data_IF_218026189269
#
_entry.id   IF_218026189269
#
_cell.length_a   1.000
_cell.length_b   1.000
_cell.length_c   1.000
_cell.angle_alpha   90.00
_cell.angle_beta   90.00
_cell.angle_gamma   90.00
#
_symmetry.space_group_name_H-M   'P 1'
#
loop_
_entity.id
_entity.type
_entity.pdbx_description
1 polymer ?
#
# COMPACT_ATOMS: atom_id res chain seq x y z
N UNK A 1 10.75 11.16 4.62
CA UNK A 1 9.75 11.69 5.29
C UNK A 1 9.35 13.42 5.30
N UNK A 2 10.14 14.45 6.02
CA UNK A 2 9.88 15.39 5.81
C UNK A 2 9.54 16.14 4.44
N UNK A 3 10.22 15.82 3.56
CA UNK A 3 9.44 16.58 2.34
C UNK A 3 8.29 15.94 2.09
N UNK A 4 7.98 14.95 1.71
CA UNK A 4 6.95 14.09 1.94
C UNK A 4 5.57 14.63 2.50
N UNK A 5 5.58 14.94 3.67
CA UNK A 5 5.27 15.51 4.59
C UNK A 5 4.83 16.83 4.80
N UNK A 6 5.49 17.46 4.44
CA UNK A 6 5.52 19.29 4.09
C UNK A 6 4.59 19.51 2.47
N UNK A 7 5.22 18.57 1.88
CA UNK A 7 4.40 18.62 0.83
C UNK A 7 2.61 18.30 0.77
N UNK A 8 2.53 17.09 1.42
CA UNK A 8 1.01 16.75 1.68
C UNK A 8 0.28 17.79 2.59
N UNK A 9 0.84 18.27 3.71
CA UNK A 9 0.32 19.52 4.58
C UNK A 9 0.21 20.30 3.33
N UNK A 10 0.85 21.20 2.57
CA UNK A 10 0.62 22.28 2.18
C UNK A 10 -0.43 22.26 0.81
N UNK A 11 -0.93 20.66 0.56
CA UNK A 11 -1.91 20.39 -0.39
C UNK A 11 -3.79 20.23 0.39
N UNK A 12 -3.18 20.06 2.13
CA UNK A 12 -4.75 20.22 2.91
C UNK A 12 -4.46 18.41 3.57
N UNK A 13 -3.73 17.85 3.44
CA UNK A 13 -3.51 16.18 3.92
C UNK A 13 -2.32 16.33 5.02
N UNK A 14 -2.45 17.08 5.66
CA UNK A 14 -1.51 16.87 7.36
C UNK A 14 -1.18 15.19 7.48
N UNK A 15 0.11 14.64 7.90
CA UNK A 15 -0.05 13.46 8.14
C UNK A 15 0.19 12.25 6.96
N UNK A 16 -0.41 12.84 5.71
CA UNK A 16 -0.68 11.72 4.88
C UNK A 16 0.94 11.30 4.42
N UNK A 17 0.92 10.22 4.65
CA UNK A 17 2.15 9.24 4.09
C UNK A 17 2.51 8.65 2.20
N UNK A 18 1.38 8.94 1.84
CA UNK A 18 1.16 8.38 0.50
C UNK A 18 -0.13 7.82 -0.02
N UNK A 19 -0.52 7.72 -1.23
CA UNK A 19 -1.57 6.66 -1.81
C UNK A 19 -1.12 5.35 -2.13
N UNK A 20 -1.96 4.60 -1.19
CA UNK A 20 -1.75 3.23 -1.24
C UNK A 20 -2.39 2.35 -2.66
N UNK A 21 -2.19 1.63 -3.26
CA UNK A 21 -2.85 0.58 -4.44
C UNK A 21 -2.54 -0.56 -4.33
N UNK A 22 -3.02 -1.29 -5.36
CA UNK A 22 -3.40 -2.99 -5.15
C UNK A 22 -3.23 -2.91 -6.66
N UNK A 23 -2.35 -3.63 -7.18
CA UNK A 23 -2.45 -4.04 -9.09
C UNK A 23 -2.16 -5.55 -9.42
N UNK A 24 -3.25 -5.92 -10.17
CA UNK A 24 -2.94 -7.40 -10.33
C UNK A 24 -2.23 -7.66 -11.56
N UNK A 25 -0.55 -7.85 -11.23
CA UNK A 25 0.32 -8.43 -12.20
C UNK A 25 0.33 -9.36 -12.95
N UNK A 26 0.36 -9.61 -14.39
CA UNK A 26 0.66 -11.05 -14.70
C UNK A 26 2.12 -11.22 -14.51
N UNK A 27 2.17 -12.91 -14.03
CA UNK A 27 3.48 -13.21 -14.02
C UNK A 27 3.64 -14.43 -14.87
N UNK A 28 4.28 -14.21 -15.81
CA UNK A 28 4.68 -14.78 -16.86
C UNK A 28 5.52 -16.25 -16.53
N UNK A 29 6.38 -15.92 -15.98
CA UNK A 29 6.99 -16.95 -14.94
C UNK A 29 6.93 -17.59 -13.80
N UNK A 30 5.88 -17.90 -13.51
CA UNK A 30 5.39 -18.26 -12.22
C UNK A 30 6.18 -19.53 -12.01
N UNK A 31 6.27 -20.18 -11.02
CA UNK A 31 7.10 -21.23 -10.73
C UNK A 31 5.74 -22.66 -10.93
N UNK A 32 5.95 -23.60 -11.37
CA UNK A 32 4.73 -24.83 -11.92
C UNK A 32 4.19 -24.82 -10.10
N UNK A 33 5.10 -25.31 -9.36
CA UNK A 33 4.95 -25.52 -8.15
C UNK A 33 3.85 -24.13 -7.36
N UNK A 34 3.70 -23.26 -7.63
CA UNK A 34 2.76 -21.71 -7.20
C UNK A 34 1.90 -21.81 -8.47
N UNK A 35 2.00 -22.32 -9.31
CA UNK A 35 0.73 -21.99 -10.52
C UNK A 35 -0.72 -22.01 -9.89
N UNK A 36 -0.92 -22.77 -9.20
CA UNK A 36 -2.29 -23.37 -8.85
C UNK A 36 -2.67 -22.31 -7.83
N UNK A 37 -1.77 -22.06 -6.82
CA UNK A 37 -2.32 -20.46 -5.53
C UNK A 37 -2.46 -19.55 -6.79
N UNK A 38 -1.80 -18.76 -7.36
CA UNK A 38 -1.46 -17.92 -7.96
C UNK A 38 -2.27 -17.69 -9.64
N UNK A 39 -3.29 -18.73 -9.41
CA UNK A 39 -4.05 -19.04 -10.68
C UNK A 39 -4.90 -17.84 -10.59
N UNK A 40 -5.13 -16.69 -11.07
CA UNK A 40 -6.10 -15.57 -10.74
C UNK A 40 -7.30 -15.84 -11.80
N UNK A 41 -8.91 -14.43 -11.84
CA UNK A 41 -9.73 -14.60 -12.47
C UNK A 41 -9.48 -14.48 -13.85
N UNK A 42 -8.16 -13.61 -14.05
CA UNK A 42 -7.99 -13.32 -15.21
C UNK A 42 -6.85 -15.16 -15.69
N UNK A 43 -6.84 -15.03 -17.26
CA UNK A 43 -6.04 -15.93 -18.22
C UNK A 43 -4.67 -16.30 -17.57
N UNK A 44 -4.44 -16.91 -16.35
CA UNK A 44 -2.57 -17.11 -16.62
C UNK A 44 -2.21 -16.17 -14.94
N UNK A 45 -1.21 -17.03 -14.78
CA UNK A 45 -0.58 -16.72 -13.71
C UNK A 45 -0.51 -15.53 -13.13
N UNK A 46 -1.26 -14.88 -11.60
CA UNK A 46 -1.33 -13.58 -11.50
C UNK A 46 -0.55 -12.90 -9.56
N UNK A 47 -0.03 -12.01 -10.00
CA UNK A 47 0.65 -11.87 -8.75
C UNK A 47 0.36 -10.00 -8.21
N UNK A 48 0.23 -9.59 -7.29
CA UNK A 48 -0.25 -8.68 -6.72
C UNK A 48 1.04 -7.85 -6.39
N UNK A 49 0.71 -6.35 -7.05
CA UNK A 49 1.99 -5.42 -6.59
C UNK A 49 1.26 -4.22 -5.68
N UNK A 50 1.29 -4.39 -4.44
CA UNK A 50 0.95 -3.46 -3.44
C UNK A 50 1.93 -2.45 -3.67
N UNK A 51 2.04 -1.07 -3.92
CA UNK A 51 2.28 -0.42 -3.91
C UNK A 51 2.14 1.60 -3.81
N UNK A 52 3.36 2.42 -2.97
CA UNK A 52 2.61 3.09 -2.40
C UNK A 52 3.36 4.62 -3.08
N UNK A 53 2.78 4.78 -3.62
CA UNK A 53 3.13 7.00 -4.21
C UNK A 53 2.94 7.46 -3.48
N UNK A 54 4.00 8.80 -3.84
CA UNK A 54 3.57 10.20 -3.49
C UNK A 54 2.51 11.32 -4.73
N UNK A 55 2.71 12.40 -4.59
CA UNK A 55 1.82 12.98 -5.59
C UNK A 55 2.54 13.58 -6.56
N UNK A 56 4.24 13.01 -6.94
CA UNK A 56 5.08 13.50 -7.41
C UNK A 56 5.76 12.09 -8.37
N UNK A 57 4.32 11.03 -8.30
CA UNK A 57 4.75 9.52 -8.70
C UNK A 57 5.57 8.82 -8.19
N UNK A 58 6.22 9.44 -7.03
CA UNK A 58 7.35 8.59 -6.34
C UNK A 58 6.89 7.47 -5.65
N UNK A 59 7.26 6.23 -6.20
CA UNK A 59 7.11 4.77 -5.63
C UNK A 59 7.83 4.90 -4.52
N UNK A 60 7.79 4.82 -3.27
CA UNK A 60 9.32 4.34 -2.02
C UNK A 60 8.50 3.46 -1.49
N UNK A 61 7.08 2.58 -1.61
CA UNK A 61 7.37 1.43 -0.83
C UNK A 61 6.34 1.12 -2.80
N UNK A 62 6.78 -0.30 -2.55
CA UNK A 62 6.57 -1.66 -3.41
C UNK A 62 6.55 -2.77 -3.06
N UNK A 63 5.64 -3.88 -3.03
CA UNK A 63 5.57 -5.35 -2.60
C UNK A 63 5.11 -6.28 -3.28
N UNK A 64 5.89 -7.56 -3.87
CA UNK A 64 5.14 -8.45 -4.90
C UNK A 64 5.25 -9.59 -3.70
N UNK A 65 3.93 -10.20 -3.93
CA UNK A 65 3.79 -11.57 -3.09
C UNK A 65 2.27 -12.26 -3.00
N UNK A 66 1.76 -11.54 -3.08
CA UNK A 66 -0.05 -12.21 -2.72
C UNK A 66 -0.07 -12.61 -3.97
N UNK A 67 -1.01 -13.53 -3.93
CA UNK A 67 -2.30 -14.24 -4.76
C UNK A 67 -2.79 -13.14 -5.85
N UNK A 68 -3.09 -12.93 -7.05
CA UNK A 68 -4.06 -12.27 -7.99
C UNK A 68 -5.33 -12.90 -7.76
N UNK A 69 -5.53 -13.63 -7.04
CA UNK A 69 -6.96 -14.05 -7.00
C UNK A 69 -7.72 -13.04 -5.67
N UNK A 70 -6.64 -12.41 -4.66
CA UNK A 70 -7.10 -11.88 -3.42
C UNK A 70 -7.98 -10.24 -4.04
N UNK A 71 -8.86 -10.14 -3.10
CA UNK A 71 -9.06 -8.80 -3.55
C UNK A 71 -8.45 -7.55 -2.62
N UNK A 72 -8.33 -6.41 -2.73
CA UNK A 72 -8.18 -5.44 -2.23
C UNK A 72 -8.00 -5.59 -0.42
N UNK A 73 -9.32 -5.99 -0.01
CA UNK A 73 -9.09 -5.80 1.42
C UNK A 73 -8.45 -6.95 2.01
N UNK A 74 -8.32 -8.21 1.40
CA UNK A 74 -7.50 -8.90 1.84
C UNK A 74 -5.84 -8.79 1.74
N UNK A 75 -5.51 -8.08 0.69
CA UNK A 75 -4.34 -7.47 0.57
C UNK A 75 -4.05 -6.92 1.86
N UNK A 76 -4.42 -5.82 1.91
CA UNK A 76 -4.05 -4.95 2.68
C UNK A 76 -4.21 -5.46 4.10
N UNK A 77 -5.16 -6.54 4.16
CA UNK A 77 -5.20 -7.63 5.30
C UNK A 77 -3.88 -8.37 5.90
N UNK A 78 -3.08 -8.41 4.50
CA UNK A 78 -2.03 -9.12 4.77
C UNK A 78 -0.83 -8.34 4.64
N UNK A 79 -0.77 -7.18 4.33
CA UNK A 79 0.32 -6.53 3.44
C UNK A 79 1.34 -6.44 4.81
N UNK A 80 2.44 -6.45 4.51
CA UNK A 80 3.97 -6.27 5.25
C UNK A 80 3.98 -5.03 5.51
N UNK A 81 3.24 -3.64 5.02
CA UNK A 81 3.29 -2.56 5.22
C UNK A 81 1.91 -2.01 6.85
N UNK A 82 1.18 -2.93 6.16
CA UNK A 82 -0.15 -2.86 7.26
C UNK A 82 0.54 -3.67 8.42
N UNK A 83 1.07 -4.55 8.50
CA UNK A 83 1.94 -4.63 9.89
C UNK A 83 2.74 -4.10 10.12
N UNK A 84 3.75 -3.06 9.79
CA UNK A 84 4.60 -1.85 10.22
C UNK A 84 3.73 -1.44 11.10
N UNK A 85 2.68 -0.96 10.30
CA UNK A 85 1.65 -0.14 11.54
C UNK A 85 1.55 -0.66 12.63
N UNK A 86 0.41 -1.70 12.82
CA UNK A 86 -0.12 -2.17 13.58
C UNK A 86 1.27 -2.66 14.67
N UNK A 87 2.08 -3.06 14.25
CA UNK A 87 3.41 -3.45 15.19
C UNK A 87 3.77 -1.99 15.92
N UNK A 88 3.61 -0.52 15.29
CA UNK A 88 4.21 0.87 15.65
C UNK A 88 5.50 0.70 15.11
N UNK A 89 5.86 0.00 14.16
CA UNK A 89 7.19 -0.08 13.97
C UNK A 89 8.02 1.25 12.62
N UNK A 90 6.78 2.03 12.47
CA UNK A 90 6.72 3.51 11.23
C UNK A 90 6.95 4.57 12.04
N UNK A 91 7.77 5.26 11.43
CA UNK A 91 8.06 6.55 12.28
C UNK A 91 6.94 7.23 12.92
N UNK A 92 7.44 8.13 14.13
CA UNK A 92 6.04 8.73 14.28
C UNK A 92 5.58 9.92 13.76
N UNK A 93 4.40 10.51 13.64
CA UNK A 93 4.11 11.31 12.53
C UNK A 93 2.89 11.90 13.56
N UNK A 94 3.45 13.17 13.49
CA UNK A 94 2.37 14.21 14.63
C UNK A 94 1.38 15.40 13.45
N UNK A 95 0.33 15.61 13.52
CA UNK A 95 -0.49 16.23 12.90
C UNK A 95 -1.93 16.63 13.40
N UNK A 96 -2.45 17.59 13.55
CA UNK A 96 -3.70 18.03 14.24
C UNK A 96 -4.76 18.19 12.58
N UNK A 97 -5.91 17.09 12.88
CA UNK A 97 -6.87 17.41 11.74
C UNK A 97 -8.17 17.45 12.98
N UNK A 98 -9.27 18.27 12.67
CA UNK A 98 -10.26 18.16 13.15
C UNK A 98 -10.52 18.46 14.78
N UNK A 99 -9.32 19.57 14.74
CA UNK A 99 -9.22 19.68 16.82
C UNK A 99 -8.99 18.65 17.10
N UNK A 100 -8.16 17.33 16.90
CA UNK A 100 -7.35 16.43 17.30
C UNK A 100 -6.50 16.46 16.78
N UNK A 101 -5.47 15.74 17.42
CA UNK A 101 -4.00 15.80 17.79
C UNK A 101 -3.79 13.68 16.91
N UNK A 102 -3.09 13.65 15.89
CA UNK A 102 -2.99 12.21 15.85
C UNK A 102 -1.42 11.80 15.82
N UNK A 103 -0.89 10.61 16.13
CA UNK A 103 0.16 10.65 16.52
C UNK A 103 0.88 9.34 15.67
N UNK A 104 0.10 9.02 14.22
CA UNK A 104 0.65 8.13 13.46
C UNK A 104 0.18 8.75 11.91
N UNK A 105 1.35 8.54 10.74
CA UNK A 105 0.79 8.94 9.60
C UNK A 105 -0.18 8.21 8.92
N UNK A 106 -1.02 8.20 8.02
CA UNK A 106 -2.01 7.69 7.27
C UNK A 106 -1.82 7.20 5.86
N UNK A 107 -2.48 6.44 5.10
CA UNK A 107 -2.23 6.61 3.57
C UNK A 107 -3.83 6.61 3.13
N UNK A 108 -3.72 7.30 1.99
CA UNK A 108 -4.99 6.85 1.64
C UNK A 108 -5.12 5.77 0.12
N UNK A 109 -6.43 5.55 0.36
CA UNK A 109 -6.92 4.05 -0.31
C UNK A 109 -7.68 4.40 -1.40
N UNK A 110 -8.14 4.08 -2.83
CA UNK A 110 -9.53 4.60 -3.04
C UNK A 110 -10.55 3.45 -2.44
N UNK A 111 -11.45 2.96 -3.42
CA UNK A 111 -12.81 2.39 -2.83
C UNK A 111 -11.87 1.08 -2.63
N UNK A 112 -11.72 0.21 -1.44
CA UNK A 112 -11.34 -1.00 -0.74
C UNK A 112 -12.62 -1.62 -0.99
#
# INVERSE_FOLDING_TARGET
LIRLLAMNKARGFPGMLGSIDCMHWSWKNCPKVCHGQFHGQKKGSTIILEAVADQETWIWHAFFGMPGSLNDINVVNRSPLMNKIANGELPPVQFVANGRTYNYGYYLADGI
#
